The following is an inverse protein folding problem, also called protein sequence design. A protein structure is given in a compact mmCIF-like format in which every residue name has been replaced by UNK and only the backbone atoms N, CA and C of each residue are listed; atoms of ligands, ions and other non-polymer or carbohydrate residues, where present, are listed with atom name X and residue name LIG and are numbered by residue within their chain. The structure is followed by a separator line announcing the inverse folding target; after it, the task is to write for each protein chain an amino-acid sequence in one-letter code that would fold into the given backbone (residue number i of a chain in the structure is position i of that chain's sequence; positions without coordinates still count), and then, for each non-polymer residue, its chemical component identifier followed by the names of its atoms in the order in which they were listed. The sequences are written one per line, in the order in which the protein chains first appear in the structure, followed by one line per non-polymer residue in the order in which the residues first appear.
data_IF_109927243169
#
_entry.id   IF_109927243169
#
_cell.length_a   1.000
_cell.length_b   1.000
_cell.length_c   1.000
_cell.angle_alpha   90.00
_cell.angle_beta   90.00
_cell.angle_gamma   90.00
#
_symmetry.space_group_name_H-M   'P 1'
#
loop_
_entity.id
_entity.type
_entity.pdbx_description
1 polymer ?
#
# COMPACT_ATOMS: atom_id res chain seq x y z
N UNK A 1 -19.25 72.68 6.23
CA UNK A 1 -19.56 72.66 7.69
C UNK A 1 -17.75 73.09 8.10
N UNK A 2 -17.92 74.12 8.65
CA UNK A 2 -15.89 74.43 8.92
C UNK A 2 -15.77 73.33 10.07
N UNK A 3 -14.12 72.43 10.16
CA UNK A 3 -13.81 71.52 10.95
C UNK A 3 -13.43 72.73 12.19
N UNK A 4 -13.53 72.66 13.19
CA UNK A 4 -13.19 73.29 14.54
C UNK A 4 -11.78 72.55 14.64
N UNK A 5 -10.71 73.16 14.21
CA UNK A 5 -9.32 72.69 15.07
C UNK A 5 -9.21 73.38 16.23
N UNK A 6 -9.33 71.92 16.63
CA UNK A 6 -9.20 72.29 18.23
C UNK A 6 -7.92 72.30 18.60
N UNK A 7 -6.56 72.77 18.60
CA UNK A 7 -5.78 72.84 19.60
C UNK A 7 -5.36 72.43 20.82
N UNK A 8 -4.65 71.23 20.66
CA UNK A 8 -4.17 70.36 21.69
C UNK A 8 -2.98 70.42 21.88
N UNK A 9 -2.06 71.22 23.25
CA UNK A 9 -1.27 71.39 23.34
C UNK A 9 -0.48 70.09 24.51
N UNK A 10 0.30 69.21 23.54
CA UNK A 10 0.87 68.08 23.95
C UNK A 10 2.32 68.42 24.51
N UNK A 11 2.94 67.41 25.90
CA UNK A 11 4.11 67.82 26.26
C UNK A 11 4.61 66.66 25.69
N UNK A 12 5.55 66.78 25.42
CA UNK A 12 6.66 65.52 24.73
C UNK A 12 7.93 65.71 25.36
N UNK A 13 8.46 64.25 24.96
CA UNK A 13 9.94 64.70 26.07
C UNK A 13 10.99 64.87 24.99
N UNK A 14 12.06 65.82 24.79
CA UNK A 14 13.11 66.45 24.21
C UNK A 14 13.10 65.50 23.13
N UNK A 15 13.67 64.60 23.37
CA UNK A 15 13.87 63.33 22.70
C UNK A 15 13.27 62.67 21.06
N UNK A 16 12.06 62.42 22.16
CA UNK A 16 10.72 62.49 20.60
C UNK A 16 10.68 64.04 20.03
N UNK A 17 10.37 65.23 20.91
CA UNK A 17 10.67 66.25 19.81
C UNK A 17 11.93 66.05 18.83
N UNK A 18 12.99 65.88 18.99
CA UNK A 18 13.72 66.36 18.28
C UNK A 18 13.68 65.10 16.68
N UNK A 19 13.12 63.47 17.37
CA UNK A 19 12.95 62.70 16.36
C UNK A 19 11.97 63.71 14.95
N UNK A 20 10.69 63.47 15.80
CA UNK A 20 9.82 63.89 15.06
C UNK A 20 10.34 65.38 14.18
N UNK A 21 11.19 66.15 14.70
CA UNK A 21 11.95 67.12 14.38
C UNK A 21 12.91 66.55 12.64
N UNK A 22 13.00 65.86 12.67
CA UNK A 22 14.17 65.13 11.80
C UNK A 22 13.33 64.31 11.16
N UNK A 23 12.28 63.64 11.13
CA UNK A 23 11.23 63.03 10.17
C UNK A 23 10.36 64.21 8.99
N UNK A 24 10.29 65.25 10.08
CA UNK A 24 9.77 66.20 9.51
C UNK A 24 10.09 67.07 8.53
N UNK A 25 11.33 67.30 8.54
CA UNK A 25 12.42 67.90 7.99
C UNK A 25 12.72 66.79 6.53
N UNK A 26 13.33 65.58 6.72
CA UNK A 26 12.83 64.60 5.74
C UNK A 26 11.82 64.39 5.08
N UNK A 27 10.76 64.48 5.47
CA UNK A 27 9.35 64.37 4.76
C UNK A 27 8.52 65.59 4.14
N UNK A 28 9.51 66.70 3.92
CA UNK A 28 8.86 68.21 3.75
C UNK A 28 7.47 68.56 4.38
N UNK A 29 7.55 68.39 5.81
CA UNK A 29 6.24 68.79 6.20
C UNK A 29 6.52 69.57 7.67
N UNK A 30 5.48 70.09 8.03
CA UNK A 30 5.58 70.81 9.10
C UNK A 30 5.77 69.90 10.65
N UNK A 31 6.36 70.12 11.72
CA UNK A 31 6.31 69.17 12.98
C UNK A 31 5.13 68.64 13.05
N UNK A 32 4.00 69.70 12.64
CA UNK A 32 2.55 69.46 13.61
C UNK A 32 1.68 68.81 12.78
N UNK A 33 2.00 68.94 11.56
CA UNK A 33 1.80 68.11 10.36
C UNK A 33 2.11 66.68 10.54
N UNK A 34 3.35 66.16 10.51
CA UNK A 34 3.82 65.46 11.31
C UNK A 34 3.80 64.62 11.39
N UNK A 35 3.56 64.91 13.22
CA UNK A 35 3.18 64.56 14.70
C UNK A 35 1.42 63.87 13.98
N UNK A 36 1.12 64.63 13.75
CA UNK A 36 -0.42 64.64 13.30
C UNK A 36 -1.01 63.05 11.79
N UNK A 37 -0.03 62.95 11.36
CA UNK A 37 0.03 62.40 10.51
C UNK A 37 0.61 60.96 10.81
N UNK A 38 1.61 60.93 12.08
CA UNK A 38 1.71 59.91 12.82
C UNK A 38 0.76 59.38 13.76
N UNK A 39 0.54 60.41 14.44
CA UNK A 39 -0.82 59.49 15.36
C UNK A 39 -2.07 59.53 14.82
N UNK A 40 -2.29 59.81 13.28
CA UNK A 40 -3.24 58.99 12.67
C UNK A 40 -2.84 57.77 12.14
N UNK A 41 -1.78 57.12 11.67
CA UNK A 41 -1.36 56.24 11.35
C UNK A 41 -1.12 55.17 12.08
N UNK A 42 -1.01 56.00 13.75
CA UNK A 42 -0.62 54.22 14.81
C UNK A 42 -2.05 54.31 14.73
N UNK A 43 -2.96 54.94 14.90
CA UNK A 43 -4.47 54.10 15.09
C UNK A 43 -4.97 53.53 14.16
N UNK A 44 -4.94 54.05 12.66
CA UNK A 44 -5.27 53.20 11.47
C UNK A 44 -4.19 51.74 11.17
N UNK A 45 -3.06 51.83 11.59
CA UNK A 45 -2.04 50.78 11.75
C UNK A 45 -2.40 49.53 12.69
N UNK A 46 -3.01 49.76 13.93
CA UNK A 46 -3.35 49.43 14.97
C UNK A 46 -4.22 48.42 14.59
N UNK A 47 -5.20 48.89 13.86
CA UNK A 47 -6.48 48.30 13.04
C UNK A 47 -6.35 47.03 11.91
N UNK A 48 -5.12 47.42 11.06
CA UNK A 48 -4.50 47.00 10.00
C UNK A 48 -4.58 45.44 10.77
N UNK A 49 -3.22 45.67 11.57
CA UNK A 49 -2.56 44.75 11.86
C UNK A 49 -3.62 43.61 13.09
N UNK A 50 -4.47 44.11 13.52
CA UNK A 50 -5.19 43.13 13.89
C UNK A 50 -6.07 42.08 13.13
N UNK A 51 -6.87 42.75 11.85
CA UNK A 51 -7.22 42.78 10.74
C UNK A 51 -6.34 41.43 10.19
N UNK A 52 -5.59 42.05 9.77
CA UNK A 52 -4.04 41.24 9.22
C UNK A 52 -4.06 39.84 9.77
N UNK A 53 -3.72 39.64 11.01
CA UNK A 53 -3.54 38.89 11.92
C UNK A 53 -4.63 37.84 12.17
N UNK A 54 -6.19 38.33 11.77
CA UNK A 54 -7.46 37.99 12.07
C UNK A 54 -7.67 37.13 10.72
N UNK A 55 -7.45 37.37 9.68
CA UNK A 55 -7.60 36.85 8.38
C UNK A 55 -6.54 35.62 8.26
N UNK A 56 -5.26 35.90 8.93
CA UNK A 56 -4.20 35.13 8.56
C UNK A 56 -4.55 33.68 9.82
N UNK A 57 -5.26 33.42 10.71
CA UNK A 57 -6.21 33.14 11.63
C UNK A 57 -7.00 32.06 10.79
N UNK A 58 -8.23 33.01 10.15
CA UNK A 58 -8.89 32.77 9.61
C UNK A 58 -8.76 31.64 8.24
N UNK A 59 -7.88 32.42 7.53
CA UNK A 59 -7.03 31.67 6.67
C UNK A 59 -6.79 30.30 7.12
N UNK A 60 -5.75 29.92 8.18
CA UNK A 60 -5.48 29.10 8.58
C UNK A 60 -6.15 28.18 9.29
N UNK A 61 -7.40 28.67 9.80
CA UNK A 61 -8.77 27.73 10.48
C UNK A 61 -9.73 27.43 9.26
N UNK A 62 -9.97 27.56 8.40
CA UNK A 62 -10.23 27.34 6.84
C UNK A 62 -9.54 26.28 6.05
N UNK A 63 -8.12 26.40 6.47
CA UNK A 63 -7.26 25.62 5.64
C UNK A 63 -6.99 24.19 5.99
N UNK A 64 -7.48 24.43 7.61
CA UNK A 64 -7.64 23.23 8.90
C UNK A 64 -8.78 22.41 8.97
N UNK A 65 -9.98 23.53 8.55
CA UNK A 65 -11.37 23.20 8.21
C UNK A 65 -11.43 21.73 7.40
N UNK A 66 -12.37 20.52 7.92
CA UNK A 66 -12.86 19.15 7.35
C UNK A 66 -13.20 19.84 6.01
N UNK A 67 -12.99 19.37 4.46
CA UNK A 67 -13.49 19.74 3.18
C UNK A 67 -13.71 18.13 3.45
N UNK A 68 -14.42 18.01 2.74
CA UNK A 68 -15.70 16.32 2.19
C UNK A 68 -14.35 15.55 1.87
N UNK A 69 -13.42 16.20 0.61
CA UNK A 69 -12.25 15.47 0.15
C UNK A 69 -11.46 15.11 1.52
N UNK A 70 -11.35 15.75 2.48
CA UNK A 70 -10.38 15.69 3.50
C UNK A 70 -10.81 14.26 4.35
N UNK A 71 -12.28 14.69 4.86
CA UNK A 71 -13.07 13.25 5.07
C UNK A 71 -12.72 12.00 4.75
N UNK A 72 -12.87 11.71 3.40
CA UNK A 72 -13.10 10.44 2.47
C UNK A 72 -11.76 10.23 2.61
N UNK A 73 -10.99 10.88 2.51
CA UNK A 73 -9.10 10.66 2.53
C UNK A 73 -9.17 9.95 4.07
N UNK A 74 -9.43 11.05 4.72
CA UNK A 74 -9.41 10.31 6.26
C UNK A 74 -10.04 8.86 6.95
N UNK A 75 -11.43 8.80 5.94
CA UNK A 75 -11.85 7.23 6.17
C UNK A 75 -10.92 6.53 5.62
N UNK A 76 -10.63 6.57 4.17
CA UNK A 76 -9.98 5.55 3.52
C UNK A 76 -8.37 5.13 3.94
N UNK A 77 -7.83 6.10 4.45
CA UNK A 77 -6.75 5.99 5.42
C UNK A 77 -6.79 5.02 7.21
N UNK A 78 -7.95 5.53 7.50
CA UNK A 78 -8.56 5.11 8.84
C UNK A 78 -8.71 3.21 8.66
N UNK A 79 -9.40 3.02 7.24
CA UNK A 79 -9.90 2.18 6.63
C UNK A 79 -8.42 1.16 6.10
N UNK A 80 -7.16 1.46 5.71
CA UNK A 80 -6.22 1.06 5.93
C UNK A 80 -5.36 0.63 7.22
N UNK A 81 -5.38 1.92 7.49
CA UNK A 81 -5.05 0.98 9.47
C UNK A 81 -5.72 -0.06 10.35
N UNK A 82 -6.75 -0.06 10.19
CA UNK A 82 -7.98 -1.17 10.64
C UNK A 82 -7.32 -2.48 10.00
N UNK A 83 -7.27 -2.76 8.43
CA UNK A 83 -6.84 -3.40 8.20
C UNK A 83 -5.75 -4.23 8.32
N UNK A 84 -4.42 -3.37 8.74
CA UNK A 84 -3.10 -3.42 8.81
C UNK A 84 -2.79 -4.16 10.29
N UNK A 85 -4.60 -3.50 11.40
CA UNK A 85 -4.06 -3.92 12.98
C UNK A 85 -4.79 -5.40 12.65
N UNK A 86 -5.48 -5.70 11.50
CA UNK A 86 -5.99 -7.90 11.70
C UNK A 86 -5.06 -8.50 11.47
N UNK A 87 -3.77 -7.54 11.14
CA UNK A 87 -2.71 -8.80 10.70
C UNK A 87 -1.67 -9.09 11.64
N UNK A 88 -0.73 -9.95 11.54
CA UNK A 88 -0.13 -10.40 13.32
C UNK A 88 0.90 -9.48 13.19
N UNK A 89 1.96 -9.32 12.41
CA UNK A 89 2.92 -8.57 11.95
C UNK A 89 2.41 -6.93 12.82
N UNK A 90 1.06 -6.42 12.48
CA UNK A 90 0.91 -5.03 12.22
C UNK A 90 -0.13 -4.68 13.28
N UNK A 91 -0.02 -5.97 14.38
CA UNK A 91 -1.48 -5.65 15.82
C UNK A 91 -1.24 -4.63 16.33
N UNK A 92 -0.08 -3.80 16.42
CA UNK A 92 0.16 -2.61 16.88
C UNK A 92 0.53 -1.54 16.47
N UNK A 93 0.70 -1.64 15.07
CA UNK A 93 0.99 -0.49 14.08
C UNK A 93 0.45 0.76 14.59
N UNK A 94 1.43 1.61 14.51
CA UNK A 94 0.79 2.99 14.79
C UNK A 94 0.91 3.90 13.48
N UNK A 95 0.11 5.26 13.61
CA UNK A 95 0.46 6.33 12.72
C UNK A 95 1.27 6.58 12.95
N UNK A 96 2.28 7.15 13.83
CA UNK A 96 3.82 7.47 13.66
C UNK A 96 4.64 6.33 13.15
N UNK A 97 4.48 4.82 13.00
CA UNK A 97 5.63 3.84 12.57
C UNK A 97 5.68 4.11 11.16
N UNK A 98 3.83 4.09 10.60
CA UNK A 98 3.65 4.45 9.01
C UNK A 98 4.07 5.92 8.95
N UNK A 99 4.22 6.88 9.37
CA UNK A 99 4.86 8.35 9.48
C UNK A 99 6.45 8.17 8.98
N UNK A 100 6.72 7.18 9.88
CA UNK A 100 8.37 7.49 9.73
C UNK A 100 9.14 5.77 8.41
N UNK A 101 8.12 5.29 8.52
CA UNK A 101 8.23 4.13 6.96
C UNK A 101 8.24 5.05 5.97
N UNK A 102 7.46 5.53 5.50
CA UNK A 102 7.04 6.61 4.48
C UNK A 102 7.89 7.88 4.10
N UNK A 103 9.05 7.79 5.27
CA UNK A 103 10.06 9.36 5.67
C UNK A 103 9.69 10.48 5.42
N UNK A 104 8.49 10.77 6.52
CA UNK A 104 8.11 12.15 6.99
C UNK A 104 8.84 12.17 8.15
N UNK A 105 8.96 13.92 8.07
CA UNK A 105 9.69 14.54 9.13
C UNK A 105 9.25 14.37 10.74
N UNK A 106 7.86 14.35 10.68
CA UNK A 106 6.99 14.52 12.08
C UNK A 106 5.70 13.47 11.80
N UNK A 107 5.15 13.20 13.01
CA UNK A 107 4.21 12.21 12.98
C UNK A 107 2.80 12.70 13.31
N UNK A 108 3.00 14.24 13.51
CA UNK A 108 1.82 15.06 13.75
C UNK A 108 0.79 15.58 12.25
N UNK A 109 1.51 15.58 11.47
CA UNK A 109 1.04 16.04 10.20
C UNK A 109 0.26 14.93 9.85
N UNK A 110 1.32 13.57 9.54
CA UNK A 110 0.25 12.00 9.64
C UNK A 110 -0.77 12.17 10.87
N UNK A 111 -0.78 12.07 11.47
CA UNK A 111 -2.00 12.13 12.67
C UNK A 111 -3.20 13.20 12.34
N UNK A 112 -2.84 13.80 11.92
CA UNK A 112 -3.90 15.66 11.22
C UNK A 112 -4.43 14.85 10.00
N UNK A 113 -3.86 14.01 9.32
CA UNK A 113 -4.32 13.09 7.93
C UNK A 113 -5.54 11.91 8.13
N UNK A 114 -5.45 11.94 9.57
CA UNK A 114 -6.76 10.32 9.83
C UNK A 114 -7.31 11.20 10.83
N UNK A 115 -7.35 12.34 11.04
CA UNK A 115 -8.49 13.16 11.67
C UNK A 115 -9.32 13.84 10.73
N UNK A 116 -9.01 14.13 9.53
CA UNK A 116 -9.35 15.04 8.73
C UNK A 116 -9.00 16.81 8.76
N UNK A 117 -8.05 17.03 9.58
CA UNK A 117 -7.12 18.13 9.20
C UNK A 117 -6.65 18.84 8.16
N UNK A 118 -6.16 18.05 7.84
CA UNK A 118 -5.16 17.94 6.93
C UNK A 118 -5.18 17.40 5.84
N UNK A 119 -4.89 17.17 4.38
CA UNK A 119 -5.17 16.79 3.39
C UNK A 119 -3.29 15.99 3.16
N UNK A 120 -2.98 14.44 3.13
CA UNK A 120 -1.13 14.40 2.68
C UNK A 120 -1.81 14.59 0.94
N UNK A 121 -0.50 14.90 0.81
CA UNK A 121 -0.01 15.37 -0.17
C UNK A 121 -0.29 13.87 -1.65
N UNK A 122 -0.18 14.04 -2.97
CA UNK A 122 -0.68 12.88 -3.64
C UNK A 122 0.77 11.90 -3.65
N UNK A 123 1.84 12.50 -3.78
CA UNK A 123 3.34 11.66 -3.26
C UNK A 123 2.98 11.08 -1.86
N UNK A 124 2.29 11.42 -0.85
CA UNK A 124 2.57 10.78 0.34
C UNK A 124 1.63 9.53 0.57
N UNK A 125 0.43 9.93 -0.41
CA UNK A 125 -0.70 8.70 -0.51
C UNK A 125 -0.02 7.80 -1.48
N UNK A 126 0.45 8.05 -2.43
CA UNK A 126 1.49 7.10 -3.39
C UNK A 126 2.28 6.27 -2.27
N UNK A 127 3.13 6.70 -1.35
CA UNK A 127 3.84 5.95 -0.87
C UNK A 127 3.20 5.37 0.22
N UNK A 128 2.27 6.05 0.89
CA UNK A 128 1.09 4.92 1.83
C UNK A 128 0.32 3.90 1.10
N UNK A 129 0.69 4.15 -0.29
CA UNK A 129 -0.50 2.85 -0.82
C UNK A 129 0.27 1.95 -1.12
N UNK A 130 1.93 2.35 -1.70
CA UNK A 130 2.98 1.09 -1.90
C UNK A 130 3.49 0.12 -0.42
N UNK A 131 3.46 0.92 0.73
CA UNK A 131 3.84 0.67 1.84
C UNK A 131 2.81 -0.51 2.35
N UNK A 132 1.72 -0.31 2.34
CA UNK A 132 0.56 -0.92 2.30
C UNK A 132 -0.56 -1.68 1.50
N UNK A 133 0.43 -1.94 0.43
CA UNK A 133 -0.35 -2.72 -0.57
C UNK A 133 -1.73 -2.45 -0.87
N UNK A 134 -2.23 -1.17 -0.90
CA UNK A 134 -3.21 -0.60 -1.03
C UNK A 134 -3.10 0.13 -2.41
N UNK A 135 -4.52 -0.68 -3.02
CA UNK A 135 -4.40 0.09 -4.70
C UNK A 135 -4.47 1.44 -4.86
N UNK A 136 -3.63 2.20 -5.38
CA UNK A 136 -3.46 3.96 -5.05
C UNK A 136 -4.61 4.71 -5.94
N UNK A 137 -5.36 3.92 -6.67
CA UNK A 137 -6.55 4.38 -7.27
C UNK A 137 -7.72 4.46 -6.25
N UNK A 138 -7.76 3.66 -5.63
CA UNK A 138 -8.61 3.77 -4.36
C UNK A 138 -8.21 4.20 -3.34
N UNK A 139 -6.99 4.43 -2.76
CA UNK A 139 -6.66 5.70 -1.88
C UNK A 139 -6.40 7.30 -2.31
N UNK A 140 -6.46 7.29 -3.41
CA UNK A 140 -6.00 8.57 -3.60
C UNK A 140 -7.51 9.10 -4.33
N UNK A 141 -7.94 8.73 -5.30
CA UNK A 141 -9.53 8.53 -6.10
C UNK A 141 -10.54 7.64 -5.59
N UNK A 142 -10.67 7.51 -4.35
CA UNK A 142 -11.99 6.37 -4.50
C UNK A 142 -12.55 5.40 -5.30
N UNK A 143 -11.50 5.27 -6.41
CA UNK A 143 -11.77 4.15 -7.67
C UNK A 143 -11.26 2.84 -7.28
N UNK A 144 -12.10 1.89 -8.00
CA UNK A 144 -11.57 0.31 -8.19
C UNK A 144 -11.98 -0.21 -6.48
N UNK A 145 -11.57 -1.45 -6.27
CA UNK A 145 -11.64 -1.58 -4.42
C UNK A 145 -10.27 -1.74 -4.20
N UNK A 146 -9.77 -1.54 -2.67
CA UNK A 146 -9.04 -1.08 -1.81
C UNK A 146 -7.62 -2.47 -1.65
N UNK A 147 -7.84 -3.41 -2.74
CA UNK A 147 -6.68 -4.31 -2.86
C UNK A 147 -7.25 -4.58 -4.23
N UNK A 148 -5.76 -4.80 -5.29
CA UNK A 148 -5.63 -5.38 -6.42
C UNK A 148 -5.69 -6.82 -6.83
N UNK A 149 -6.37 -7.38 -7.22
CA UNK A 149 -6.24 -8.94 -7.56
C UNK A 149 -5.98 -8.88 -8.74
N UNK A 150 -4.92 -9.53 -8.73
CA UNK A 150 -4.06 -9.30 -10.58
C UNK A 150 -5.06 -10.80 -11.03
N UNK A 151 -5.70 -11.02 -12.07
CA UNK A 151 -6.22 -11.45 -13.43
C UNK A 151 -4.86 -11.88 -14.21
N UNK A 152 -3.89 -13.27 -13.78
CA UNK A 152 -3.29 -13.01 -15.08
C UNK A 152 -3.42 -14.71 -15.35
N UNK A 153 -2.21 -15.18 -16.34
CA UNK A 153 -2.43 -16.26 -16.74
C UNK A 153 -0.69 -16.47 -16.73
N UNK A 154 -0.26 -17.57 -15.81
CA UNK A 154 1.26 -18.12 -16.02
C UNK A 154 1.64 -18.43 -17.68
N UNK A 155 2.57 -18.33 -18.16
CA UNK A 155 3.05 -18.17 -19.66
C UNK A 155 3.21 -19.67 -19.77
N UNK A 156 3.35 -20.50 -19.18
CA UNK A 156 3.13 -21.91 -19.03
C UNK A 156 5.36 -21.96 -19.41
N UNK A 157 6.19 -21.12 -19.39
CA UNK A 157 7.11 -20.80 -19.60
C UNK A 157 8.39 -20.79 -18.12
N UNK A 158 8.74 -21.98 -17.82
CA UNK A 158 9.63 -22.35 -16.59
C UNK A 158 10.25 -21.04 -15.80
N UNK A 159 11.36 -20.14 -17.17
CA UNK A 159 12.13 -19.33 -16.76
C UNK A 159 10.59 -17.30 -16.12
N UNK A 160 9.76 -17.80 -17.17
CA UNK A 160 9.24 -16.44 -17.22
C UNK A 160 8.58 -16.39 -15.63
N UNK A 161 7.63 -17.48 -15.43
CA UNK A 161 6.71 -17.88 -14.46
C UNK A 161 7.58 -17.59 -13.33
N UNK A 162 8.97 -18.58 -13.01
CA UNK A 162 9.35 -18.34 -12.00
C UNK A 162 10.31 -17.01 -11.48
N UNK A 163 10.23 -16.51 -12.37
CA UNK A 163 10.87 -15.41 -12.36
C UNK A 163 9.56 -14.15 -11.92
N UNK A 164 8.18 -14.47 -12.22
CA UNK A 164 6.90 -13.75 -11.93
C UNK A 164 7.14 -13.86 -10.75
N UNK A 165 7.05 -14.96 -10.06
CA UNK A 165 6.88 -15.28 -8.20
C UNK A 165 8.03 -14.76 -7.63
N UNK A 166 9.07 -15.01 -8.07
CA UNK A 166 10.44 -15.20 -7.26
C UNK A 166 11.28 -13.83 -7.42
N UNK A 167 11.15 -13.35 -8.40
CA UNK A 167 11.77 -11.66 -8.69
C UNK A 167 10.40 -10.24 -8.58
N UNK A 168 11.42 -9.68 -7.26
CA UNK A 168 10.69 -8.44 -7.28
C UNK A 168 10.11 -7.50 -8.71
N UNK A 169 8.80 -6.68 -9.37
CA UNK A 169 8.19 -6.42 -9.78
C UNK A 169 9.18 -4.81 -9.78
N UNK A 170 10.14 -4.94 -11.15
CA UNK A 170 10.93 -3.44 -11.48
C UNK A 170 10.09 -2.38 -11.73
N UNK A 171 8.97 -2.23 -12.14
CA UNK A 171 8.05 -1.64 -12.31
C UNK A 171 7.33 -0.58 -11.10
N UNK A 172 7.34 -1.11 -9.46
CA UNK A 172 7.76 -0.99 -8.40
C UNK A 172 8.68 -0.22 -7.38
N UNK A 173 8.83 0.48 -7.28
CA UNK A 173 10.19 0.98 -6.65
C UNK A 173 10.30 0.51 -5.18
N UNK A 174 9.26 0.34 -4.51
CA UNK A 174 9.12 0.12 -2.92
C UNK A 174 9.04 -1.69 -3.27
N UNK A 175 8.14 -2.26 -4.43
CA UNK A 175 8.70 -3.63 -3.98
C UNK A 175 10.16 -4.21 -4.54
N UNK A 176 10.26 -3.39 -5.81
CA UNK A 176 11.80 -3.40 -6.13
C UNK A 176 13.05 -3.27 -5.27
N UNK A 177 13.10 -2.49 -4.02
CA UNK A 177 13.80 -2.76 -2.96
C UNK A 177 13.63 -3.84 -1.75
N UNK A 178 12.56 -4.70 -2.17
CA UNK A 178 12.42 -5.69 -1.13
C UNK A 178 12.05 -6.94 -1.78
N UNK A 179 12.80 -8.13 -1.08
CA UNK A 179 13.21 -9.21 -1.89
C UNK A 179 11.93 -10.28 -0.87
N UNK A 180 11.57 -11.35 -2.38
CA UNK A 180 10.29 -12.29 -1.85
C UNK A 180 10.79 -12.74 -0.60
N UNK A 181 9.62 -12.93 0.08
CA UNK A 181 10.15 -13.84 0.72
C UNK A 181 9.01 -15.02 1.37
N UNK A 182 7.89 -15.50 1.01
CA UNK A 182 6.69 -16.06 0.65
C UNK A 182 6.15 -16.43 -0.32
N UNK A 183 5.34 -17.14 -0.80
CA UNK A 183 4.46 -17.54 -1.84
C UNK A 183 3.87 -19.08 -1.33
N UNK A 184 2.48 -18.10 -0.58
CA UNK A 184 1.00 -18.97 -0.72
C UNK A 184 0.37 -19.51 -1.97
N UNK A 185 0.11 -20.70 -1.96
CA UNK A 185 -0.48 -21.09 -2.88
C UNK A 185 -1.90 -21.79 -2.14
N UNK A 186 -3.28 -20.72 -2.47
CA UNK A 186 -4.47 -21.15 -1.90
C UNK A 186 -5.69 -21.88 -2.60
N UNK A 187 -5.29 -23.16 -2.43
CA UNK A 187 -6.59 -23.68 -3.11
C UNK A 187 -8.67 -23.41 -2.41
N UNK A 188 -9.57 -23.29 -3.23
CA UNK A 188 -10.66 -23.15 -2.56
C UNK A 188 -11.36 -24.39 -2.44
N UNK A 189 -11.83 -24.65 -1.39
CA UNK A 189 -12.66 -25.74 -0.83
C UNK A 189 -13.77 -26.37 -1.55
N UNK A 190 -13.76 -25.87 -3.01
CA UNK A 190 -15.00 -26.27 -4.06
C UNK A 190 -14.37 -27.63 -5.28
N UNK A 191 -15.46 -28.00 -5.65
CA UNK A 191 -14.98 -29.05 -6.52
C UNK A 191 -14.01 -28.72 -7.63
N UNK A 192 -14.13 -27.53 -8.13
CA UNK A 192 -13.50 -26.98 -9.37
C UNK A 192 -11.57 -27.05 -8.79
N UNK A 193 -11.97 -26.14 -7.99
CA UNK A 193 -10.78 -25.95 -6.84
C UNK A 193 -9.79 -24.95 -7.34
N UNK A 194 -10.48 -24.04 -7.32
CA UNK A 194 -9.67 -22.44 -7.85
C UNK A 194 -8.40 -22.06 -6.82
N UNK A 195 -7.45 -21.29 -7.60
CA UNK A 195 -6.24 -21.16 -7.00
C UNK A 195 -6.33 -19.31 -7.22
N UNK A 196 -5.87 -19.32 -5.82
CA UNK A 196 -5.08 -18.20 -5.62
C UNK A 196 -3.23 -17.68 -5.25
N UNK A 197 -2.66 -17.33 -5.48
CA UNK A 197 -1.17 -16.84 -5.19
C UNK A 197 -1.25 -15.82 -4.52
N UNK A 198 -0.68 -16.04 -3.43
CA UNK A 198 0.06 -14.71 -2.66
C UNK A 198 1.56 -14.49 -2.83
N UNK A 199 2.04 -13.62 -3.44
CA UNK A 199 3.25 -13.32 -3.39
C UNK A 199 3.86 -12.26 -2.40
N UNK A 200 4.35 -12.77 -0.88
CA UNK A 200 4.48 -11.66 0.26
C UNK A 200 6.27 -11.31 0.06
N UNK A 201 6.45 -10.11 0.39
CA UNK A 201 8.16 -8.92 0.26
C UNK A 201 8.14 -9.74 1.67
N UNK A 202 9.41 -9.23 1.97
CA UNK A 202 10.14 -9.37 3.68
C UNK A 202 9.59 -7.95 3.82
N UNK A 203 9.23 -6.98 3.55
CA UNK A 203 8.70 -5.74 3.73
C UNK A 203 7.05 -5.77 3.74
N UNK A 204 6.54 -7.53 4.04
CA UNK A 204 4.97 -7.47 4.46
C UNK A 204 3.84 -6.82 2.80
N UNK A 205 5.04 -5.97 2.01
CA UNK A 205 3.74 -5.90 0.69
C UNK A 205 3.23 -7.48 0.35
N UNK A 206 2.08 -7.26 -0.73
CA UNK A 206 1.57 -8.19 -0.82
C UNK A 206 0.58 -8.27 -2.62
N UNK A 207 1.58 -8.27 -3.61
CA UNK A 207 0.71 -9.27 -4.48
C UNK A 207 -0.18 -10.37 -4.69
N UNK A 208 -1.51 -10.63 -5.07
CA UNK A 208 -2.58 -11.28 -4.91
C UNK A 208 -2.69 -11.08 -6.63
N UNK A 209 -2.46 -12.47 -6.93
CA UNK A 209 -2.85 -13.31 -7.98
C UNK A 209 -4.04 -14.23 -8.60
N UNK A 210 -5.37 -14.47 -9.19
CA UNK A 210 -5.56 -15.17 -9.81
C UNK A 210 -5.75 -15.41 -11.01
N UNK A 211 -5.05 -17.07 -10.98
CA UNK A 211 -5.17 -17.47 -12.29
C UNK A 211 -6.05 -18.30 -12.59
N UNK A 212 -6.22 -18.61 -14.12
CA UNK A 212 -7.23 -19.91 -14.28
C UNK A 212 -7.11 -21.43 -14.13
N UNK A 213 -6.47 -21.66 -13.06
CA UNK A 213 -6.14 -22.95 -12.37
C UNK A 213 -7.36 -23.65 -11.54
N UNK A 214 -7.74 -24.60 -12.05
CA UNK A 214 -8.86 -25.41 -11.19
C UNK A 214 -7.57 -26.70 -10.90
N UNK A 215 -7.82 -27.03 -9.90
CA UNK A 215 -6.71 -27.85 -9.01
C UNK A 215 -7.91 -29.07 -8.74
N UNK A 216 -8.24 -29.75 -9.64
CA UNK A 216 -9.71 -30.67 -9.58
C UNK A 216 -9.04 -31.94 -10.54
N UNK A 217 -10.40 -32.58 -10.82
CA UNK A 217 -10.08 -34.20 -11.55
C UNK A 217 -10.63 -34.02 -12.68
N UNK A 218 -12.00 -32.82 -12.64
CA UNK A 218 -13.20 -32.25 -13.64
C UNK A 218 -12.26 -31.28 -14.74
N UNK A 219 -11.20 -31.28 -14.96
CA UNK A 219 -10.73 -30.37 -15.86
C UNK A 219 -11.04 -30.69 -17.17
N UNK A 220 -11.30 -29.84 -18.13
CA UNK A 220 -10.77 -30.31 -19.48
C UNK A 220 -9.44 -30.38 -20.21
N UNK A 221 -9.47 -31.41 -21.47
CA UNK A 221 -7.83 -31.43 -22.05
C UNK A 221 -7.01 -30.38 -21.70
N UNK A 222 -7.34 -29.12 -22.03
CA UNK A 222 -6.48 -27.67 -21.94
C UNK A 222 -6.34 -27.66 -20.72
N UNK A 223 -7.16 -27.58 -19.97
CA UNK A 223 -6.89 -26.95 -18.41
C UNK A 223 -5.90 -28.08 -17.27
N UNK A 224 -6.14 -29.73 -17.98
CA UNK A 224 -5.57 -30.51 -17.20
C UNK A 224 -3.76 -30.27 -17.50
N UNK A 225 -3.94 -29.82 -18.80
CA UNK A 225 -2.61 -29.56 -19.48
C UNK A 225 -1.36 -28.42 -18.46
N UNK A 226 -2.17 -27.36 -18.54
CA UNK A 226 -1.93 -26.45 -17.37
C UNK A 226 -1.75 -26.64 -16.14
N UNK A 227 -2.43 -28.00 -15.66
CA UNK A 227 -2.56 -28.27 -14.13
C UNK A 227 -0.91 -28.79 -14.28
N UNK A 228 -0.91 -29.73 -15.18
CA UNK A 228 0.65 -30.27 -15.03
C UNK A 228 2.02 -29.69 -15.15
N UNK A 229 2.20 -28.53 -16.36
CA UNK A 229 2.52 -27.44 -16.25
C UNK A 229 3.23 -26.91 -14.85
N UNK A 230 1.59 -26.47 -13.97
CA UNK A 230 1.66 -25.99 -12.39
C UNK A 230 2.55 -26.61 -11.37
N UNK A 231 1.87 -27.86 -11.85
CA UNK A 231 2.64 -28.87 -10.68
C UNK A 231 4.42 -29.30 -10.63
N UNK A 232 4.46 -28.61 -12.46
CA UNK A 232 6.11 -28.81 -12.94
C UNK A 232 6.52 -28.07 -12.36
N UNK A 233 6.33 -26.73 -12.42
CA UNK A 233 6.49 -25.52 -11.62
C UNK A 233 6.73 -25.11 -10.29
N UNK A 234 5.50 -26.14 -9.32
CA UNK A 234 5.54 -26.08 -7.87
C UNK A 234 6.51 -26.92 -7.28
N UNK A 235 6.94 -28.19 -8.29
CA UNK A 235 7.76 -29.17 -7.98
C UNK A 235 9.55 -28.27 -7.83
N UNK A 236 9.75 -27.67 -9.25
CA UNK A 236 11.11 -26.71 -9.46
C UNK A 236 11.09 -25.92 -7.91
N UNK A 237 10.40 -25.34 -7.83
CA UNK A 237 10.37 -23.89 -6.65
C UNK A 237 10.61 -24.44 -5.40
N UNK A 238 10.00 -25.92 -4.88
CA UNK A 238 10.60 -26.79 -4.02
C UNK A 238 11.61 -27.25 -3.74
N UNK A 239 12.08 -27.77 -5.01
CA UNK A 239 13.51 -28.26 -4.93
C UNK A 239 14.54 -27.81 -4.92
N UNK A 240 14.59 -26.27 -5.79
CA UNK A 240 15.38 -25.21 -6.05
C UNK A 240 15.50 -24.26 -4.99
N UNK A 241 14.21 -23.46 -4.60
CA UNK A 241 14.53 -21.93 -4.59
C UNK A 241 14.01 -21.95 -2.70
N UNK A 242 13.35 -22.95 -2.23
CA UNK A 242 13.15 -23.44 -1.29
C UNK A 242 13.70 -22.76 0.14
N UNK A 243 15.10 -23.15 -0.34
CA UNK A 243 15.93 -22.27 1.02
C UNK A 243 16.00 -20.89 1.00
N UNK A 244 15.53 -20.24 -0.27
CA UNK A 244 15.04 -18.99 -0.40
C UNK A 244 13.99 -18.34 -0.24
N UNK A 245 12.79 -18.72 -0.82
CA UNK A 245 11.42 -18.18 -0.63
C UNK A 245 10.97 -19.71 0.28
N UNK A 246 10.19 -19.28 0.97
CA UNK A 246 9.52 -20.05 1.81
C UNK A 246 8.28 -20.31 0.74
N UNK A 247 7.60 -21.37 0.27
CA UNK A 247 6.63 -21.88 -0.57
C UNK A 247 5.71 -23.07 0.54
N UNK A 248 4.29 -21.87 0.73
CA UNK A 248 3.29 -22.41 1.46
C UNK A 248 2.19 -22.89 0.75
N UNK A 249 1.04 -23.80 0.49
CA UNK A 249 0.29 -24.29 0.81
C UNK A 249 -0.73 -24.29 1.49
N UNK A 250 -2.38 -23.83 0.93
CA UNK A 250 -3.36 -23.51 2.28
C UNK A 250 -4.79 -24.04 1.08
N UNK A 251 -5.64 -24.72 2.44
CA UNK A 251 -7.22 -24.75 2.00
C UNK A 251 -8.00 -23.73 2.74
N UNK A 252 -9.03 -22.87 1.70
CA UNK A 252 -9.69 -22.05 1.89
C UNK A 252 -11.16 -22.49 1.71
N UNK A 253 -12.40 -21.61 2.61
CA UNK A 253 -13.56 -21.97 2.18
C UNK A 253 -14.33 -21.29 1.20
N UNK A 254 -15.08 -21.59 0.49
CA UNK A 254 -15.55 -20.75 -0.51
C UNK A 254 -16.29 -19.01 -0.56
N UNK A 255 -16.64 -18.69 0.93
CA UNK A 255 -16.44 -17.84 1.84
C UNK A 255 -15.76 -17.05 1.60
N UNK A 256 -14.62 -17.17 2.21
CA UNK A 256 -12.98 -16.51 2.30
C UNK A 256 -12.72 -16.19 1.52
N UNK A 257 -12.69 -17.66 -0.09
CA UNK A 257 -11.90 -17.60 -0.53
C UNK A 257 -12.33 -16.12 -1.98
N UNK A 258 -13.56 -16.12 -1.53
CA UNK A 258 -14.37 -14.93 -2.40
C UNK A 258 -14.76 -14.14 -1.65
N UNK A 259 -13.85 -13.60 -0.23
CA UNK A 259 -14.09 -12.46 0.17
C UNK A 259 -12.66 -12.08 -0.37
N UNK A 260 -11.23 -12.81 -0.38
CA UNK A 260 -10.10 -12.45 -1.26
C UNK A 260 -10.04 -11.84 -2.47
N UNK A 261 -11.01 -12.54 -3.32
CA UNK A 261 -11.42 -11.88 -4.40
C UNK A 261 -12.20 -11.14 -4.65
N UNK A 262 -12.92 -10.44 -3.79
CA UNK A 262 -13.72 -8.91 -3.46
C UNK A 262 -12.32 -7.43 -3.55
N UNK A 263 -11.48 -8.04 -2.74
CA UNK A 263 -10.17 -7.13 -3.21
C UNK A 263 -10.77 -5.71 -2.16
N UNK A 264 -11.98 -5.83 -1.26
CA UNK A 264 -12.05 -4.70 -0.11
C UNK A 264 -12.03 -5.77 1.39
N UNK A 265 -10.80 -6.72 1.05
CA UNK A 265 -10.09 -6.88 2.75
C UNK A 265 -8.39 -7.39 2.43
N UNK A 266 -7.47 -7.07 3.62
CA UNK A 266 -5.84 -7.19 2.98
C UNK A 266 -6.01 -8.54 3.26
N UNK A 267 -5.77 -9.61 1.92
CA UNK A 267 -5.26 -10.52 1.85
C UNK A 267 -4.50 -11.56 3.11
N UNK A 268 -3.68 -10.76 3.48
CA UNK A 268 -2.73 -11.47 4.91
C UNK A 268 -3.64 -11.97 5.87
N UNK A 269 -4.86 -10.53 5.90
CA UNK A 269 -6.10 -10.58 7.51
C UNK A 269 -6.51 -12.06 7.51
N UNK A 270 -6.42 -12.63 6.35
CA UNK A 270 -7.01 -14.16 6.13
C UNK A 270 -5.79 -15.12 6.39
N UNK A 271 -5.19 -14.65 5.20
CA UNK A 271 -3.80 -15.98 5.06
C UNK A 271 -3.00 -15.90 5.87
N UNK A 272 -2.46 -15.32 6.98
CA UNK A 272 -1.80 -15.26 7.58
C UNK A 272 -1.98 -16.40 8.90
N UNK A 273 -3.21 -16.14 9.12
CA UNK A 273 -4.23 -17.40 10.33
C UNK A 273 -4.08 -19.13 9.60
N UNK A 274 -4.02 -19.44 8.13
CA UNK A 274 -3.97 -20.38 7.60
C UNK A 274 -3.00 -21.15 8.05
N UNK A 275 -3.49 -22.56 8.63
CA UNK A 275 -2.59 -23.71 9.07
C UNK A 275 -1.80 -23.94 7.59
N UNK A 276 -0.77 -24.38 7.67
CA UNK A 276 -0.16 -24.78 6.12
C UNK A 276 -0.40 -26.31 6.10
N UNK A 277 -0.81 -26.59 4.75
CA UNK A 277 -1.57 -28.06 4.27
C UNK A 277 -0.30 -27.91 3.36
N UNK A 278 0.37 -29.39 3.11
CA UNK A 278 1.48 -29.22 2.10
C UNK A 278 1.05 -30.28 0.98
N UNK A 279 -0.48 -29.99 0.31
CA UNK A 279 -1.19 -30.07 -0.56
C UNK A 279 -0.54 -30.26 -1.98
N UNK A 280 0.90 -29.40 -2.05
CA UNK A 280 1.79 -28.90 -3.74
C UNK A 280 2.89 -29.71 -3.58
N UNK A 281 2.94 -29.95 -2.74
CA UNK A 281 4.46 -30.88 -2.17
C UNK A 281 3.72 -32.32 -2.57
N UNK A 282 2.44 -33.01 -2.21
CA UNK A 282 2.22 -34.57 -2.03
C UNK A 282 1.47 -34.67 -3.74
N UNK A 283 0.76 -33.45 -4.47
CA UNK A 283 0.05 -33.78 -5.71
C UNK A 283 1.12 -34.62 -6.60
N UNK A 284 2.12 -34.22 -6.62
CA UNK A 284 2.74 -34.55 -7.73
C UNK A 284 4.13 -35.57 -6.83
N UNK A 285 4.42 -35.72 -5.95
CA UNK A 285 5.12 -36.35 -5.14
C UNK A 285 5.07 -38.06 -5.26
N UNK A 286 5.67 -39.31 -4.87
CA UNK A 286 5.11 -40.57 -4.97
C UNK A 286 5.59 -40.66 -3.22
N UNK A 287 4.22 -40.59 -3.07
CA UNK A 287 4.39 -41.04 -1.50
C UNK A 287 4.27 -42.36 -0.82
N UNK A 288 4.59 -43.28 0.29
CA UNK A 288 4.29 -45.12 0.52
C UNK A 288 2.71 -44.55 0.99
N UNK A 289 2.06 -45.33 0.01
CA UNK A 289 0.94 -46.20 0.70
C UNK A 289 -0.08 -45.06 1.79
N UNK A 290 -0.36 -43.91 1.58
CA UNK A 290 -0.86 -43.38 2.49
C UNK A 290 -2.38 -42.34 1.50
N UNK A 291 -3.69 -42.99 2.17
CA UNK A 291 -4.72 -42.22 1.40
C UNK A 291 -4.46 -40.09 1.58
N UNK A 292 -4.57 -39.73 1.16
CA UNK A 292 -3.83 -38.13 1.33
C UNK A 292 -5.38 -37.73 1.33
N UNK A 293 -6.57 -37.31 2.36
CA UNK A 293 -7.96 -36.37 2.33
C UNK A 293 -7.59 -35.13 2.76
N UNK A 294 -6.95 -34.70 1.46
CA UNK A 294 -7.11 -33.16 1.55
C UNK A 294 -8.88 -32.53 0.98
N UNK A 295 -9.01 -32.53 -0.47
CA UNK A 295 -10.40 -32.41 -0.61
C UNK A 295 -10.97 -33.75 -1.75
N UNK A 296 -12.37 -33.88 -1.63
CA UNK A 296 -12.35 -35.13 -2.41
C UNK A 296 -12.30 -35.25 -3.57
N UNK A 297 -11.84 -35.84 -3.94
CA UNK A 297 -11.42 -36.46 -5.34
C UNK A 297 -9.68 -36.11 -5.63
N UNK A 298 -8.85 -35.73 -4.70
CA UNK A 298 -7.72 -35.13 -4.23
C UNK A 298 -6.58 -36.75 -4.92
N UNK A 299 -7.00 -38.28 -4.37
CA UNK A 299 -6.08 -39.15 -4.81
C UNK A 299 -6.40 -39.51 -5.77
N UNK A 300 -7.74 -39.43 -6.59
CA UNK A 300 -8.25 -39.69 -8.30
C UNK A 300 -7.52 -38.80 -8.99
N UNK A 301 -7.10 -37.32 -8.85
CA UNK A 301 -6.90 -36.35 -9.26
C UNK A 301 -4.90 -36.87 -9.23
N UNK A 302 -4.77 -36.65 -8.34
CA UNK A 302 -3.01 -36.82 -7.93
C UNK A 302 -2.48 -38.34 -8.77
N UNK A 303 -3.25 -39.26 -9.05
CA UNK A 303 -3.36 -40.55 -9.46
C UNK A 303 -2.94 -40.31 -10.58
N UNK A 304 -3.70 -39.68 -11.42
CA UNK A 304 -3.80 -38.87 -12.85
C UNK A 304 -2.41 -38.64 -12.85
N UNK A 305 -2.57 -37.40 -12.26
CA UNK A 305 -0.66 -36.70 -12.48
C UNK A 305 0.11 -37.17 -12.11
N UNK A 306 0.40 -38.44 -11.52
CA UNK A 306 1.90 -38.78 -10.95
C UNK A 306 2.00 -39.75 -12.47
N UNK A 307 0.78 -40.64 -13.09
CA UNK A 307 1.38 -41.39 -14.32
C UNK A 307 1.49 -40.10 -15.29
N UNK A 308 0.65 -39.34 -15.69
CA UNK A 308 1.31 -38.55 -16.70
C UNK A 308 2.79 -37.94 -16.39
N UNK A 309 3.15 -37.23 -15.56
CA UNK A 309 3.78 -37.30 -15.03
C UNK A 309 5.11 -37.99 -15.59
N UNK A 310 4.95 -39.41 -15.01
CA UNK A 310 5.94 -40.13 -15.63
C UNK A 310 6.01 -40.41 -17.05
N UNK A 311 4.87 -40.36 -17.83
CA UNK A 311 4.70 -40.85 -19.11
C UNK A 311 4.76 -39.56 -20.49
N UNK A 312 4.84 -38.33 -19.69
CA UNK A 312 5.23 -37.29 -20.68
C UNK A 312 6.66 -36.54 -20.79
N UNK A 313 7.33 -36.78 -21.82
CA UNK A 313 8.38 -36.43 -22.37
C UNK A 313 8.77 -34.51 -22.07
N UNK A 314 8.52 -33.80 -22.43
CA UNK A 314 8.38 -32.73 -22.19
C UNK A 314 8.42 -32.43 -20.30
N UNK A 315 7.59 -33.33 -19.49
CA UNK A 315 8.35 -33.31 -18.15
C UNK A 315 9.62 -33.88 -17.34
N UNK A 316 9.12 -35.00 -18.05
CA UNK A 316 10.82 -35.56 -17.98
C UNK A 316 11.80 -34.99 -18.50
N UNK A 317 12.30 -34.41 -19.71
CA UNK A 317 13.12 -33.73 -19.74
C UNK A 317 13.31 -32.59 -18.86
N UNK A 318 12.86 -31.97 -18.36
CA UNK A 318 13.16 -30.61 -17.12
C UNK A 318 12.86 -31.44 -16.41
N UNK A 319 12.48 -32.07 -15.51
CA UNK A 319 12.33 -32.83 -14.27
C UNK A 319 13.74 -33.51 -14.00
N UNK A 320 14.25 -34.17 -14.64
CA UNK A 320 15.53 -35.06 -14.93
C UNK A 320 16.78 -33.90 -15.18
N UNK A 321 16.44 -32.78 -15.98
CA UNK A 321 17.82 -31.92 -16.27
C UNK A 321 18.80 -31.79 -14.89
N UNK A 322 19.46 -32.08 -15.02
CA UNK A 322 20.57 -31.97 -13.51
C UNK A 322 21.39 -30.17 -13.71
N UNK A 323 21.15 -29.99 -14.72
CA UNK A 323 21.53 -28.30 -15.07
C UNK A 323 20.13 -27.01 -14.96
N UNK A 324 18.89 -27.70 -14.76
CA UNK A 324 18.18 -26.60 -14.58
C UNK A 324 17.94 -25.79 -13.90
N UNK A 325 18.74 -25.87 -12.40
CA UNK A 325 19.19 -24.71 -12.09
C UNK A 325 19.65 -23.55 -12.24
N UNK A 326 21.09 -24.03 -13.57
CA UNK A 326 21.56 -23.45 -13.94
C UNK A 326 21.12 -22.62 -15.18
N UNK A 327 20.17 -23.01 -15.40
CA UNK A 327 19.70 -22.94 -16.67
C UNK A 327 18.64 -21.75 -16.57
N UNK A 328 18.29 -21.43 -15.34
CA UNK A 328 17.35 -20.45 -15.10
C UNK A 328 17.86 -20.36 -13.74
N UNK A 329 18.74 -19.19 -13.85
CA UNK A 329 19.56 -18.71 -13.00
C UNK A 329 18.54 -17.10 -12.81
N UNK A 330 18.33 -17.18 -11.19
CA UNK A 330 17.71 -15.90 -10.61
C UNK A 330 18.77 -15.29 -9.83
N UNK A 331 18.60 -13.93 -10.07
CA UNK A 331 19.45 -13.25 -9.33
C UNK A 331 18.63 -12.34 -8.39
N UNK A 332 19.02 -12.74 -7.23
CA UNK A 332 18.16 -12.33 -6.19
C UNK A 332 18.40 -11.04 -5.34
#
# INVERSE_FOLDING_TARGET
MSKKDIQFNLRIPEELKAKIDAAAKANQRSINAEATSRLYDSFVMNDNIQVEAAKIVENFLRARSPTERKKVVAERLNFVLSELKKIYHFNEFTIAELAFEINEDTADEAEAWFRAELEPTFGQLEKIAQHTSVNPNWLLFGKQTPYDIQHIRLNEYLDQDIKLLLVSDPSNEYLSASKVKEIKFIRELSETGQLIILKIYENYAVETFYPPYHISDVNGVGGYNSLLYFCLLTKVLLRYYKSKVNVYSHLLSEEQFKLILTGTVHPLTIAEKLHHIPWIDDLADRLPNKNLDYWDGFDTLRARILRDFAAKEYIQEIWNDPELYLKHPIEF
#
